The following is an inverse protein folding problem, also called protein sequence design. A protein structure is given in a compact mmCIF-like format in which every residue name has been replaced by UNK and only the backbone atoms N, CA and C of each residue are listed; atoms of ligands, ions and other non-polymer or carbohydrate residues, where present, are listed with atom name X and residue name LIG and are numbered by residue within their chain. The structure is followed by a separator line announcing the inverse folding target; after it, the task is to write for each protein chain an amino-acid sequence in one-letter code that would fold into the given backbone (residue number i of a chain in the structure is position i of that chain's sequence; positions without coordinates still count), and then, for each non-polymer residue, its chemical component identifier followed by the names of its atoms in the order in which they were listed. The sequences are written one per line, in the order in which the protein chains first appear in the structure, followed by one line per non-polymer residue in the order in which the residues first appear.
data_IF_896765551094
#
_entry.id   IF_896765551094
#
_cell.length_a   1.000
_cell.length_b   1.000
_cell.length_c   1.000
_cell.angle_alpha   90.00
_cell.angle_beta   90.00
_cell.angle_gamma   90.00
#
_symmetry.space_group_name_H-M   'P 1'
#
loop_
_entity.id
_entity.type
_entity.pdbx_description
1 polymer ?
#
# COMPACT_ATOMS: atom_id res chain seq x y z
N UNK A 1 26.79 96.82 -111.21
CA UNK A 1 25.28 96.39 -111.19
C UNK A 1 25.25 96.23 -109.61
N UNK A 2 24.81 97.74 -109.04
CA UNK A 2 23.10 98.70 -109.03
C UNK A 2 21.94 97.34 -108.85
N UNK A 3 21.14 97.73 -107.79
CA UNK A 3 20.88 98.70 -107.64
C UNK A 3 19.92 98.30 -106.06
N UNK A 4 19.65 99.50 -105.27
CA UNK A 4 18.54 99.64 -103.83
C UNK A 4 17.44 99.35 -104.35
N UNK A 5 17.03 98.67 -103.13
CA UNK A 5 15.37 99.21 -102.57
C UNK A 5 15.51 99.48 -101.29
N UNK A 6 15.02 100.09 -100.83
CA UNK A 6 15.19 100.84 -99.22
C UNK A 6 13.48 100.73 -99.33
N UNK A 7 12.60 100.88 -98.48
CA UNK A 7 12.30 101.40 -96.93
C UNK A 7 12.04 100.36 -96.44
N UNK A 8 11.79 100.41 -94.73
CA UNK A 8 10.86 100.89 -93.80
C UNK A 8 11.28 100.90 -92.63
N UNK A 9 10.49 101.44 -91.60
CA UNK A 9 10.03 101.78 -90.50
C UNK A 9 11.13 100.53 -89.35
N UNK A 10 11.36 101.67 -87.74
CA UNK A 10 11.43 101.68 -87.00
C UNK A 10 10.43 100.80 -86.03
N UNK A 11 10.61 99.88 -85.05
CA UNK A 11 9.74 99.17 -84.06
C UNK A 11 10.33 99.22 -82.77
N UNK A 12 9.97 100.02 -81.98
CA UNK A 12 11.04 100.26 -80.55
C UNK A 12 10.26 99.27 -79.57
N UNK A 13 9.34 98.29 -80.02
CA UNK A 13 9.15 97.16 -79.16
C UNK A 13 9.39 95.75 -78.98
N UNK A 14 9.89 95.64 -80.06
CA UNK A 14 10.20 94.10 -80.48
C UNK A 14 11.76 93.56 -79.24
N UNK A 15 12.69 94.70 -79.23
CA UNK A 15 13.93 94.47 -78.15
C UNK A 15 13.65 94.13 -76.95
N UNK A 16 12.51 95.07 -76.65
CA UNK A 16 12.13 94.95 -75.11
C UNK A 16 11.32 93.62 -74.81
N UNK A 17 10.98 93.06 -75.82
CA UNK A 17 10.10 91.67 -75.48
C UNK A 17 10.71 90.95 -75.74
N UNK A 18 11.97 90.83 -76.29
CA UNK A 18 13.46 89.86 -75.84
C UNK A 18 14.20 89.60 -75.27
N UNK A 19 14.44 91.01 -74.51
CA UNK A 19 15.30 91.03 -73.24
C UNK A 19 13.81 90.70 -72.33
N UNK A 20 12.59 90.97 -72.11
CA UNK A 20 11.84 90.42 -71.05
C UNK A 20 11.59 88.58 -71.22
N UNK A 21 11.74 88.25 -72.53
CA UNK A 21 11.78 87.04 -72.75
C UNK A 21 12.84 86.04 -72.13
N UNK A 22 14.14 86.72 -71.91
CA UNK A 22 15.24 86.67 -71.50
C UNK A 22 15.80 86.54 -70.21
N UNK A 23 15.52 87.45 -69.37
CA UNK A 23 14.96 87.82 -68.01
C UNK A 23 14.13 86.60 -67.63
N UNK A 24 12.83 86.53 -68.19
CA UNK A 24 11.92 85.35 -67.66
C UNK A 24 12.86 83.72 -67.84
N UNK A 25 13.73 83.89 -69.02
CA UNK A 25 14.37 82.67 -69.25
C UNK A 25 14.82 82.25 -67.87
N UNK A 26 16.35 83.27 -67.71
CA UNK A 26 17.14 83.55 -66.58
C UNK A 26 16.43 83.26 -65.18
N UNK A 27 15.33 84.23 -64.81
CA UNK A 27 14.25 83.41 -63.87
C UNK A 27 13.74 82.45 -63.59
N UNK A 28 13.62 81.63 -64.34
CA UNK A 28 13.29 80.28 -64.57
C UNK A 28 14.32 79.21 -64.27
N UNK A 29 15.51 79.77 -65.05
CA UNK A 29 16.36 78.46 -64.60
C UNK A 29 17.30 79.02 -63.34
N UNK A 30 16.98 80.47 -63.03
CA UNK A 30 17.58 80.39 -61.79
C UNK A 30 16.20 79.52 -60.55
N UNK A 31 14.64 79.66 -60.87
CA UNK A 31 14.22 79.23 -59.96
C UNK A 31 14.25 77.60 -59.97
N UNK A 32 14.38 76.98 -61.06
CA UNK A 32 14.79 75.56 -60.84
C UNK A 32 16.02 74.83 -60.37
N UNK A 33 16.90 75.79 -60.57
CA UNK A 33 18.02 75.46 -59.72
C UNK A 33 18.31 75.66 -58.23
N UNK A 34 17.49 76.85 -57.89
CA UNK A 34 17.02 76.88 -56.40
C UNK A 34 16.18 76.30 -55.73
N UNK A 35 14.89 75.42 -56.41
CA UNK A 35 14.09 74.17 -56.30
C UNK A 35 14.69 72.83 -56.20
N UNK A 36 15.88 72.89 -56.94
CA UNK A 36 16.51 71.81 -56.72
C UNK A 36 17.56 71.81 -55.80
N UNK A 37 17.79 73.04 -55.10
CA UNK A 37 18.91 72.89 -53.85
C UNK A 37 18.09 72.93 -52.80
N UNK A 38 16.83 73.32 -52.78
CA UNK A 38 16.13 73.26 -51.74
C UNK A 38 15.27 71.70 -51.49
N UNK A 39 15.24 70.83 -52.25
CA UNK A 39 14.92 69.52 -52.72
C UNK A 39 15.76 68.96 -52.51
N UNK A 40 16.47 68.67 -52.43
CA UNK A 40 17.68 67.83 -52.70
C UNK A 40 17.73 67.54 -50.82
N UNK A 41 17.70 65.91 -50.81
CA UNK A 41 17.09 65.92 -49.48
C UNK A 41 18.52 65.52 -48.84
N UNK A 42 19.05 66.41 -47.50
CA UNK A 42 19.94 66.37 -47.24
C UNK A 42 19.80 65.57 -45.59
N UNK A 43 20.42 63.82 -45.88
CA UNK A 43 20.05 62.93 -44.61
C UNK A 43 21.24 63.73 -43.40
N UNK A 44 20.21 64.14 -42.83
CA UNK A 44 20.84 65.02 -41.53
C UNK A 44 21.56 63.33 -40.22
N UNK A 45 22.92 63.50 -40.35
CA UNK A 45 23.63 62.55 -39.34
C UNK A 45 22.47 62.22 -38.03
N UNK A 46 21.86 63.41 -37.53
CA UNK A 46 20.87 63.29 -36.01
C UNK A 46 19.63 62.19 -36.43
N UNK A 47 19.36 61.80 -37.52
CA UNK A 47 18.33 61.10 -37.41
C UNK A 47 19.14 59.40 -37.93
N UNK A 48 20.31 59.15 -37.52
CA UNK A 48 21.05 57.73 -37.84
C UNK A 48 21.22 57.95 -36.40
N UNK A 49 20.61 56.47 -35.81
CA UNK A 49 21.31 56.19 -34.27
C UNK A 49 22.13 54.96 -34.49
N UNK A 50 23.22 54.85 -34.35
CA UNK A 50 24.40 54.34 -34.10
C UNK A 50 24.60 53.77 -33.01
N UNK A 51 25.11 52.74 -32.64
CA UNK A 51 25.55 51.76 -31.54
C UNK A 51 26.63 51.37 -31.50
N UNK A 52 27.71 51.21 -30.49
CA UNK A 52 29.15 50.51 -30.87
C UNK A 52 28.94 49.12 -30.26
N UNK A 53 29.00 48.43 -31.24
CA UNK A 53 29.38 46.69 -31.23
C UNK A 53 30.45 46.25 -30.43
N UNK A 54 29.65 45.39 -29.18
CA UNK A 54 30.39 44.57 -28.34
C UNK A 54 30.14 43.70 -28.49
N UNK A 55 31.70 42.51 -28.31
CA UNK A 55 30.89 41.03 -27.93
C UNK A 55 31.24 40.34 -26.71
N UNK A 56 29.61 39.94 -26.27
CA UNK A 56 29.66 39.65 -24.89
C UNK A 56 28.89 37.98 -25.52
N UNK A 57 28.41 37.39 -24.22
CA UNK A 57 27.33 36.19 -24.39
C UNK A 57 26.00 36.59 -25.15
N UNK A 58 25.27 36.14 -25.60
CA UNK A 58 23.47 36.54 -25.97
C UNK A 58 23.10 34.95 -25.58
N UNK A 59 22.54 35.06 -24.58
CA UNK A 59 21.50 34.16 -23.87
C UNK A 59 20.24 34.39 -24.60
N UNK A 60 19.79 32.98 -24.52
CA UNK A 60 18.58 32.78 -25.35
C UNK A 60 17.88 31.92 -24.52
N UNK A 61 17.02 33.06 -23.51
CA UNK A 61 16.37 32.18 -22.47
C UNK A 61 14.93 31.52 -23.22
N UNK A 62 14.67 30.27 -23.01
CA UNK A 62 13.06 29.81 -22.98
C UNK A 62 12.52 29.51 -21.40
N UNK A 63 11.36 30.84 -21.88
CA UNK A 63 10.36 30.50 -21.02
C UNK A 63 9.81 29.41 -20.90
N UNK A 64 10.14 28.39 -19.58
CA UNK A 64 8.90 27.32 -19.27
C UNK A 64 8.37 27.22 -18.13
N UNK A 65 7.49 26.95 -17.70
CA UNK A 65 6.71 26.52 -16.56
C UNK A 65 6.79 25.05 -16.73
N UNK A 66 6.69 24.45 -15.26
CA UNK A 66 6.77 23.10 -14.28
C UNK A 66 6.53 22.79 -13.37
N UNK A 67 5.22 21.77 -13.21
CA UNK A 67 5.04 22.12 -11.83
C UNK A 67 6.23 20.88 -11.05
N UNK A 68 6.25 21.41 -9.79
CA UNK A 68 6.97 20.65 -8.97
C UNK A 68 6.24 20.01 -8.10
N UNK A 69 6.37 18.41 -8.55
CA UNK A 69 5.76 17.25 -7.79
C UNK A 69 7.39 16.61 -6.70
N UNK A 70 6.68 16.39 -5.25
CA UNK A 70 7.40 14.84 -4.33
C UNK A 70 8.15 14.22 -5.48
N UNK A 71 9.31 13.29 -5.04
CA UNK A 71 10.00 12.44 -5.71
C UNK A 71 9.10 11.09 -4.90
N UNK A 72 8.72 11.38 -3.81
CA UNK A 72 8.27 10.13 -3.11
C UNK A 72 6.80 10.93 -2.15
N UNK A 73 5.60 10.13 -1.92
CA UNK A 73 4.59 10.73 -0.82
C UNK A 73 4.03 9.50 -0.82
N UNK A 74 4.00 9.82 0.60
CA UNK A 74 3.19 8.24 1.41
C UNK A 74 1.85 8.97 1.88
N UNK A 75 0.84 8.65 1.81
CA UNK A 75 -0.25 8.27 2.78
C UNK A 75 -0.61 7.32 3.59
N UNK A 76 -0.59 7.48 5.16
CA UNK A 76 -1.07 7.06 6.18
C UNK A 76 -2.17 7.08 6.79
N UNK A 77 -3.08 5.63 6.68
CA UNK A 77 -4.41 6.29 7.13
C UNK A 77 -4.32 4.94 8.35
N UNK A 78 -5.16 5.15 9.36
CA UNK A 78 -5.87 4.40 10.34
C UNK A 78 -6.48 2.97 10.08
N UNK A 79 -4.91 1.76 10.70
CA UNK A 79 -5.43 0.35 10.82
C UNK A 79 -6.68 0.03 11.39
N UNK A 80 -7.28 1.38 12.43
CA UNK A 80 -8.40 0.72 13.03
C UNK A 80 -9.39 1.76 13.06
N UNK A 81 -10.54 1.35 13.91
CA UNK A 81 -11.78 2.57 13.97
C UNK A 81 -10.93 3.19 14.65
N UNK A 82 -11.28 4.68 15.13
CA UNK A 82 -10.81 5.25 15.85
C UNK A 82 -10.86 6.69 15.60
N UNK A 83 -11.14 7.36 17.04
CA UNK A 83 -10.94 9.01 17.19
C UNK A 83 -9.71 9.46 17.22
N UNK A 84 -9.53 10.40 16.59
CA UNK A 84 -8.24 11.41 16.50
C UNK A 84 -8.42 12.43 18.02
N UNK A 85 -7.81 11.61 18.92
CA UNK A 85 -6.90 12.21 20.34
C UNK A 85 -6.41 13.28 20.23
N UNK A 86 -5.48 13.35 19.58
CA UNK A 86 -3.97 14.37 19.91
C UNK A 86 -3.23 14.21 18.76
N UNK A 87 -3.48 16.20 18.06
CA UNK A 87 -2.65 16.00 17.12
C UNK A 87 -0.82 16.82 17.80
N UNK A 88 0.20 16.23 17.19
CA UNK A 88 1.20 16.58 17.24
C UNK A 88 2.38 17.68 16.64
N UNK A 89 2.02 16.93 15.18
CA UNK A 89 3.20 17.76 14.54
C UNK A 89 1.81 18.36 13.02
N UNK A 90 2.17 19.78 12.98
CA UNK A 90 1.31 20.12 11.97
C UNK A 90 1.79 20.04 10.66
N UNK A 91 1.07 20.70 9.54
CA UNK A 91 1.07 20.48 8.25
C UNK A 91 2.34 21.87 7.79
N UNK A 92 3.54 21.32 7.06
CA UNK A 92 4.85 22.28 6.82
C UNK A 92 5.89 21.99 7.71
N UNK A 93 5.95 20.86 8.50
CA UNK A 93 6.72 20.75 9.45
C UNK A 93 7.63 19.49 8.69
N UNK A 94 8.97 19.47 9.34
CA UNK A 94 10.15 18.35 8.94
C UNK A 94 9.47 17.77 9.83
N UNK A 95 9.38 16.12 9.56
CA UNK A 95 9.85 14.97 10.38
C UNK A 95 10.48 13.95 10.31
N UNK A 96 11.15 13.41 11.37
CA UNK A 96 12.07 12.28 11.58
C UNK A 96 11.45 10.78 11.39
N UNK A 97 12.11 9.76 10.69
CA UNK A 97 11.72 8.69 10.84
C UNK A 97 11.15 8.15 12.51
N UNK A 98 10.07 7.05 12.39
CA UNK A 98 9.65 7.24 14.18
C UNK A 98 8.86 8.50 15.08
N UNK A 99 9.16 9.88 14.10
CA UNK A 99 8.50 10.70 14.85
C UNK A 99 6.65 10.85 15.22
N UNK A 100 6.28 10.71 16.40
CA UNK A 100 4.83 10.41 16.80
C UNK A 100 4.14 12.02 15.55
N UNK A 101 3.16 11.96 14.79
CA UNK A 101 2.42 12.43 14.31
C UNK A 101 0.78 12.74 14.75
N UNK A 102 0.34 11.80 15.06
CA UNK A 102 -0.84 12.07 16.05
C UNK A 102 -0.98 10.90 16.82
N UNK A 103 -2.05 11.04 18.02
CA UNK A 103 -2.39 10.18 18.52
C UNK A 103 -3.96 9.89 18.10
N UNK A 104 -4.31 8.72 18.51
CA UNK A 104 -5.54 8.07 18.07
C UNK A 104 -5.81 7.21 19.60
N UNK A 105 -7.31 7.68 19.82
CA UNK A 105 -7.86 7.15 21.33
C UNK A 105 -8.34 5.66 20.86
N UNK A 106 -7.44 5.12 20.99
CA UNK A 106 -7.09 2.95 21.21
C UNK A 106 -8.23 2.17 22.09
N UNK A 107 -8.97 3.00 22.71
CA UNK A 107 -9.52 2.22 24.31
C UNK A 107 -10.30 1.14 23.35
N UNK A 108 -11.39 1.55 22.47
CA UNK A 108 -12.25 0.33 22.14
C UNK A 108 -11.46 -0.83 21.20
N UNK A 109 -10.19 -0.79 20.65
CA UNK A 109 -9.63 -1.72 19.93
C UNK A 109 -8.82 -2.47 21.46
N UNK A 110 -8.55 -1.96 22.01
CA UNK A 110 -7.38 -2.56 23.07
C UNK A 110 -8.58 -3.01 24.02
N UNK A 111 -9.39 -2.66 24.31
CA UNK A 111 -11.00 -3.79 24.69
C UNK A 111 -11.29 -4.97 24.33
N UNK A 112 -11.38 -4.65 22.74
CA UNK A 112 -11.95 -5.89 21.71
C UNK A 112 -10.16 -7.10 22.23
N UNK A 113 -9.76 -6.18 22.15
CA UNK A 113 -7.90 -6.77 22.21
C UNK A 113 -8.02 -7.70 23.35
N UNK A 114 -7.84 -7.24 24.40
CA UNK A 114 -7.81 -8.10 26.10
C UNK A 114 -9.45 -9.12 25.80
N UNK A 115 -10.35 -8.56 25.57
CA UNK A 115 -11.33 -9.80 24.94
C UNK A 115 -11.41 -10.75 24.44
N UNK A 116 -10.49 -10.69 23.27
CA UNK A 116 -10.19 -11.54 22.45
C UNK A 116 -9.09 -12.79 23.23
N UNK A 117 -8.44 -11.99 23.84
CA UNK A 117 -7.36 -12.83 25.13
C UNK A 117 -7.67 -13.36 25.74
N UNK A 118 -8.68 -13.31 26.64
CA UNK A 118 -9.74 -13.89 27.20
C UNK A 118 -10.00 -15.09 26.92
N UNK A 119 -10.90 -14.84 25.65
CA UNK A 119 -11.68 -15.82 24.59
C UNK A 119 -10.37 -16.72 24.68
N UNK A 120 -9.46 -16.57 24.16
CA UNK A 120 -8.03 -17.31 23.68
C UNK A 120 -8.13 -18.11 24.76
N UNK A 121 -7.40 -17.54 26.20
CA UNK A 121 -6.91 -18.01 27.21
C UNK A 121 -8.29 -19.41 27.67
N UNK A 122 -9.63 -18.51 27.35
CA UNK A 122 -10.64 -19.85 28.09
C UNK A 122 -10.82 -20.68 27.26
N UNK A 123 -10.52 -20.71 25.91
CA UNK A 123 -10.36 -22.02 24.72
C UNK A 123 -9.10 -22.73 25.03
N UNK A 124 -8.38 -22.33 25.43
CA UNK A 124 -6.68 -22.99 26.10
C UNK A 124 -7.46 -23.57 27.21
N UNK A 125 -8.27 -23.13 28.02
CA UNK A 125 -8.49 -23.95 29.44
C UNK A 125 -9.93 -25.12 28.63
N UNK A 126 -10.02 -25.05 27.88
CA UNK A 126 -11.74 -25.55 27.54
C UNK A 126 -10.69 -26.92 26.85
N UNK A 127 -9.56 -26.40 26.23
CA UNK A 127 -8.53 -27.75 24.92
C UNK A 127 -8.00 -28.71 26.04
N UNK A 128 -7.33 -28.08 27.29
CA UNK A 128 -6.67 -28.58 28.55
C UNK A 128 -7.88 -29.99 29.19
N UNK A 129 -9.12 -29.20 29.83
CA UNK A 129 -10.16 -29.84 29.84
C UNK A 129 -10.82 -30.76 29.22
N UNK A 130 -10.91 -30.53 27.77
CA UNK A 130 -10.89 -31.68 27.32
C UNK A 130 -9.97 -32.93 27.14
N UNK A 131 -8.50 -32.38 27.23
CA UNK A 131 -7.78 -33.36 27.18
C UNK A 131 -7.48 -33.99 28.20
N UNK A 132 -7.94 -33.76 29.71
CA UNK A 132 -7.95 -34.55 30.95
C UNK A 132 -9.28 -35.30 30.95
N UNK A 133 -10.14 -35.22 30.02
CA UNK A 133 -11.63 -36.24 29.97
C UNK A 133 -10.98 -37.37 29.05
N UNK A 134 -10.27 -36.69 28.09
CA UNK A 134 -10.41 -38.11 26.73
C UNK A 134 -9.01 -38.91 27.41
N UNK A 135 -7.96 -38.28 28.43
CA UNK A 135 -6.84 -39.27 29.23
C UNK A 135 -7.28 -40.14 30.43
N UNK A 136 -8.34 -39.67 30.85
CA UNK A 136 -9.49 -40.06 31.82
C UNK A 136 -9.97 -41.50 31.40
N UNK A 137 -10.47 -41.04 30.24
CA UNK A 137 -11.64 -41.84 29.26
C UNK A 137 -10.89 -43.19 28.62
N UNK A 138 -9.64 -42.61 28.41
CA UNK A 138 -8.61 -43.76 27.53
C UNK A 138 -8.29 -44.40 28.78
N UNK A 139 -7.72 -44.21 30.26
CA UNK A 139 -7.34 -44.79 31.32
C UNK A 139 -7.87 -45.68 31.85
N UNK A 140 -9.74 -45.17 31.89
CA UNK A 140 -10.43 -46.42 32.19
C UNK A 140 -10.64 -47.61 31.50
N UNK A 141 -10.42 -47.76 30.10
CA UNK A 141 -10.60 -48.36 28.75
C UNK A 141 -9.29 -49.25 28.95
N UNK A 142 -8.09 -48.66 29.49
CA UNK A 142 -6.97 -49.27 29.46
C UNK A 142 -7.15 -50.61 30.97
N UNK A 143 -7.77 -49.83 31.85
CA UNK A 143 -7.94 -50.66 33.16
C UNK A 143 -9.00 -51.34 32.60
N UNK A 144 -9.74 -51.68 32.30
CA UNK A 144 -10.96 -52.86 31.85
C UNK A 144 -10.34 -53.39 31.55
N UNK A 145 -9.55 -53.11 30.01
CA UNK A 145 -8.75 -54.14 29.31
C UNK A 145 -7.55 -55.33 30.16
N UNK A 146 -7.12 -54.81 30.72
CA UNK A 146 -6.27 -55.30 32.10
C UNK A 146 -6.54 -55.98 32.94
N UNK A 147 -8.14 -55.89 33.75
CA UNK A 147 -8.86 -56.95 34.17
C UNK A 147 -9.61 -57.92 33.52
N UNK A 148 -10.00 -57.53 31.89
CA UNK A 148 -10.09 -59.03 31.33
C UNK A 148 -8.85 -59.51 30.70
N UNK A 149 -7.73 -58.95 30.68
CA UNK A 149 -6.39 -60.10 30.50
C UNK A 149 -5.84 -61.11 31.84
N UNK A 150 -6.41 -60.16 32.93
CA UNK A 150 -6.48 -61.24 34.36
C UNK A 150 -7.55 -62.34 34.36
N UNK A 151 -8.55 -62.03 33.72
CA UNK A 151 -9.47 -62.89 33.53
C UNK A 151 -9.35 -63.80 32.52
N UNK A 152 -8.56 -63.71 31.27
CA UNK A 152 -8.19 -64.51 30.45
C UNK A 152 -7.11 -65.50 30.92
N UNK A 153 -6.55 -65.13 31.66
CA UNK A 153 -5.07 -65.91 32.35
C UNK A 153 -5.42 -66.74 33.67
N UNK A 154 -6.45 -66.21 34.29
CA UNK A 154 -7.66 -66.86 35.19
C UNK A 154 -8.37 -68.25 34.07
N UNK A 155 -8.69 -68.06 33.13
CA UNK A 155 -9.63 -69.16 32.62
C UNK A 155 -8.23 -69.51 31.66
N UNK A 156 -7.35 -69.27 31.27
CA UNK A 156 -6.48 -70.13 30.77
C UNK A 156 -5.92 -71.27 31.76
N UNK A 157 -5.87 -71.25 33.14
CA UNK A 157 -5.36 -71.71 34.30
C UNK A 157 -6.52 -72.99 34.10
N UNK A 158 -7.79 -72.89 34.06
CA UNK A 158 -8.36 -73.36 34.55
C UNK A 158 -8.74 -74.23 33.13
N UNK A 159 -8.49 -73.99 31.91
CA UNK A 159 -8.64 -74.78 30.72
C UNK A 159 -7.64 -76.02 31.25
N UNK A 160 -6.85 -75.17 31.59
CA UNK A 160 -4.85 -76.24 31.69
C UNK A 160 -5.86 -77.66 32.91
N UNK A 161 -5.91 -76.91 34.29
CA UNK A 161 -6.57 -78.00 35.15
C UNK A 161 -7.81 -79.21 34.46
N UNK A 162 -8.97 -78.54 33.56
CA UNK A 162 -9.59 -79.22 33.20
C UNK A 162 -9.06 -80.47 32.41
N UNK A 163 -8.00 -79.92 31.55
CA UNK A 163 -6.88 -81.08 30.74
C UNK A 163 -6.74 -81.83 31.44
N UNK A 164 -5.90 -81.30 32.40
CA UNK A 164 -5.12 -82.70 33.29
C UNK A 164 -6.12 -83.55 34.33
N UNK A 165 -7.03 -82.77 34.80
CA UNK A 165 -8.28 -83.63 34.76
C UNK A 165 -8.86 -85.16 34.28
N UNK A 166 -9.33 -84.35 33.35
CA UNK A 166 -9.87 -85.43 32.05
C UNK A 166 -8.50 -86.42 31.50
N UNK A 167 -7.32 -86.20 31.59
CA UNK A 167 -6.45 -86.82 31.26
C UNK A 167 -5.87 -88.40 32.53
N UNK A 168 -6.34 -87.17 33.83
CA UNK A 168 -6.23 -88.65 35.19
C UNK A 168 -7.71 -89.22 35.04
N UNK A 169 -8.35 -89.16 34.28
CA UNK A 169 -9.66 -89.91 34.22
C UNK A 169 -10.60 -89.27 35.12
N UNK A 170 -10.51 -88.20 35.84
CA UNK A 170 -10.94 -87.19 36.95
C UNK A 170 -12.45 -86.81 36.46
N UNK A 171 -12.58 -86.29 34.96
CA UNK A 171 -13.04 -84.82 34.22
C UNK A 171 -13.87 -85.58 33.30
N UNK A 172 -15.07 -85.30 32.20
CA UNK A 172 -15.50 -85.05 31.80
C UNK A 172 -15.09 -84.06 29.97
N UNK A 173 -14.84 -84.98 28.94
CA UNK A 173 -14.85 -84.01 27.98
C UNK A 173 -15.52 -83.01 27.79
N UNK A 174 -17.00 -82.70 27.80
CA UNK A 174 -17.95 -81.59 27.87
C UNK A 174 -17.29 -80.73 29.26
N UNK A 175 -17.02 -80.99 30.09
CA UNK A 175 -16.24 -79.76 30.82
C UNK A 175 -14.99 -79.23 30.04
N UNK A 176 -13.95 -79.94 29.85
CA UNK A 176 -12.82 -79.52 28.82
C UNK A 176 -13.36 -78.56 27.69
N UNK A 177 -14.59 -78.85 27.29
CA UNK A 177 -14.84 -77.95 25.48
C UNK A 177 -15.34 -76.94 26.03
N UNK A 178 -16.12 -76.92 27.35
CA UNK A 178 -17.13 -75.48 28.12
C UNK A 178 -15.95 -74.46 28.48
N UNK A 179 -15.22 -75.27 29.36
CA UNK A 179 -13.59 -74.05 29.69
C UNK A 179 -13.11 -73.12 28.79
N UNK A 180 -12.80 -74.30 27.29
CA UNK A 180 -12.43 -74.15 26.00
C UNK A 180 -12.81 -73.03 25.61
N UNK A 181 -14.66 -73.19 25.57
CA UNK A 181 -15.62 -72.16 24.79
C UNK A 181 -15.51 -70.70 26.14
N UNK A 182 -15.33 -70.58 27.09
CA UNK A 182 -15.31 -69.56 28.12
C UNK A 182 -14.32 -68.59 27.58
N UNK A 183 -12.91 -69.08 27.82
CA UNK A 183 -11.46 -68.62 27.30
C UNK A 183 -11.98 -68.10 25.71
N UNK A 184 -11.92 -68.73 25.12
CA UNK A 184 -12.61 -68.00 23.45
C UNK A 184 -13.58 -66.65 23.65
N UNK A 185 -14.73 -67.01 24.25
CA UNK A 185 -15.49 -66.23 24.48
C UNK A 185 -14.92 -64.88 25.03
N UNK A 186 -14.20 -64.88 26.41
CA UNK A 186 -13.12 -63.98 27.22
C UNK A 186 -12.20 -63.23 25.99
N UNK A 187 -11.59 -64.15 24.85
CA UNK A 187 -10.78 -63.42 24.21
C UNK A 187 -11.18 -62.70 22.92
N UNK A 188 -12.44 -63.25 22.80
CA UNK A 188 -13.06 -62.09 21.72
C UNK A 188 -13.80 -61.36 22.26
N UNK A 189 -14.38 -60.79 23.41
CA UNK A 189 -14.60 -59.67 24.24
C UNK A 189 -13.06 -58.75 24.66
N UNK A 190 -12.19 -59.46 24.52
CA UNK A 190 -10.61 -58.75 25.02
C UNK A 190 -10.55 -57.53 23.81
N UNK A 191 -10.59 -58.61 22.29
CA UNK A 191 -10.44 -58.63 20.91
C UNK A 191 -11.13 -57.46 20.31
N UNK A 192 -12.36 -57.30 20.59
CA UNK A 192 -13.08 -56.17 20.62
C UNK A 192 -13.12 -54.93 21.16
N UNK A 193 -12.45 -55.22 22.99
CA UNK A 193 -12.53 -54.06 23.31
C UNK A 193 -10.55 -53.23 23.04
N UNK A 194 -9.46 -54.32 22.55
CA UNK A 194 -8.56 -53.76 22.01
C UNK A 194 -8.80 -52.88 20.34
N UNK A 195 -9.60 -53.38 19.77
CA UNK A 195 -9.97 -52.29 18.28
C UNK A 195 -10.73 -50.88 18.97
N UNK A 196 -11.47 -51.07 20.07
CA UNK A 196 -12.08 -50.03 20.57
C UNK A 196 -10.93 -48.90 21.29
N UNK A 197 -10.25 -48.98 22.10
CA UNK A 197 -9.02 -48.46 22.47
C UNK A 197 -8.08 -47.63 21.20
N UNK A 198 -7.99 -48.86 20.61
CA UNK A 198 -7.34 -47.93 19.08
C UNK A 198 -8.00 -47.30 18.36
N UNK A 199 -9.39 -47.16 18.40
CA UNK A 199 -10.21 -45.64 17.69
C UNK A 199 -10.49 -45.11 18.73
N UNK A 200 -10.49 -45.18 19.65
CA UNK A 200 -10.91 -44.18 20.96
C UNK A 200 -9.13 -43.13 20.77
N UNK A 201 -8.28 -44.11 20.92
CA UNK A 201 -6.95 -43.09 20.59
C UNK A 201 -6.47 -42.48 19.51
N UNK A 202 -7.43 -42.94 18.10
CA UNK A 202 -7.13 -42.29 16.77
C UNK A 202 -8.27 -40.97 17.31
N UNK A 203 -9.62 -41.32 17.54
CA UNK A 203 -10.56 -40.10 17.72
C UNK A 203 -9.78 -39.18 19.26
N UNK A 204 -9.53 -39.11 19.95
CA UNK A 204 -8.54 -38.35 20.40
C UNK A 204 -7.52 -37.09 20.12
N UNK A 205 -6.44 -38.25 19.33
CA UNK A 205 -5.92 -37.40 18.51
C UNK A 205 -6.50 -36.48 17.87
N UNK A 206 -7.39 -36.57 16.94
CA UNK A 206 -7.90 -35.71 16.08
C UNK A 206 -8.77 -34.48 16.76
N UNK A 207 -9.38 -35.05 18.23
CA UNK A 207 -9.63 -34.05 18.54
C UNK A 207 -9.32 -32.81 19.45
N UNK A 208 -7.80 -33.54 19.83
CA UNK A 208 -6.98 -32.89 20.64
C UNK A 208 -5.90 -31.50 19.64
N UNK A 209 -6.25 -32.32 18.27
CA UNK A 209 -5.27 -31.41 17.11
C UNK A 209 -5.99 -30.46 16.82
N UNK A 210 -7.48 -30.73 16.15
CA UNK A 210 -9.07 -30.06 16.06
C UNK A 210 -9.11 -28.61 16.89
N UNK A 211 -9.30 -29.15 18.60
CA UNK A 211 -9.10 -28.04 20.42
C UNK A 211 -7.60 -27.17 19.48
N UNK A 212 -6.80 -27.50 18.98
CA UNK A 212 -5.54 -27.03 18.96
C UNK A 212 -5.27 -26.07 17.71
N UNK A 213 -6.33 -26.74 16.70
CA UNK A 213 -6.40 -25.12 15.48
C UNK A 213 -7.02 -24.38 15.27
N UNK A 214 -8.07 -24.86 16.17
CA UNK A 214 -9.47 -23.89 16.84
C UNK A 214 -8.05 -22.55 17.73
N UNK A 215 -7.65 -23.07 18.94
CA UNK A 215 -6.75 -22.07 19.18
C UNK A 215 -5.79 -21.12 18.49
N UNK A 216 -4.91 -22.11 17.22
CA UNK A 216 -4.19 -21.42 16.78
C UNK A 216 -4.70 -20.20 15.74
N UNK A 217 -6.13 -20.56 15.11
CA UNK A 217 -7.00 -19.57 14.59
C UNK A 217 -7.17 -18.22 15.62
N UNK A 218 -7.76 -18.40 16.83
CA UNK A 218 -7.42 -17.13 17.39
C UNK A 218 -6.25 -16.66 17.53
N UNK A 219 -5.29 -17.16 18.12
CA UNK A 219 -3.92 -16.29 18.33
C UNK A 219 -3.53 -15.86 16.87
N UNK A 220 -4.23 -15.99 15.89
CA UNK A 220 -3.65 -15.69 14.27
C UNK A 220 -4.24 -14.30 14.76
N UNK A 221 -5.61 -14.26 14.76
CA UNK A 221 -6.40 -13.42 14.27
C UNK A 221 -6.21 -12.50 15.65
N UNK A 222 -6.31 -12.80 17.48
CA UNK A 222 -4.87 -11.44 18.05
C UNK A 222 -4.07 -11.11 17.61
N UNK A 223 -2.94 -11.82 17.28
CA UNK A 223 -2.05 -11.40 16.49
C UNK A 223 -2.11 -10.26 15.48
N UNK A 224 -3.37 -10.30 14.28
CA UNK A 224 -3.54 -9.55 13.62
C UNK A 224 -4.29 -8.26 14.34
N UNK A 225 -4.78 -8.30 14.71
CA UNK A 225 -5.46 -7.52 16.20
C UNK A 225 -4.07 -6.64 16.69
N UNK A 226 -3.24 -6.97 16.94
CA UNK A 226 -1.59 -6.57 18.22
C UNK A 226 -1.48 -5.84 16.95
N UNK A 227 -0.76 -6.13 15.51
CA UNK A 227 -0.12 -5.44 14.98
C UNK A 227 -1.19 -4.07 14.36
N UNK A 228 -2.25 -4.25 14.02
CA UNK A 228 -3.49 -3.21 13.77
C UNK A 228 -3.06 -2.37 15.05
N UNK A 229 -3.30 -2.58 16.25
CA UNK A 229 -3.06 -1.54 17.50
C UNK A 229 -1.30 -1.09 17.34
N UNK A 230 -0.43 -1.73 17.01
CA UNK A 230 0.69 -1.34 16.74
C UNK A 230 1.02 0.13 15.86
N UNK A 231 0.17 -0.24 14.85
CA UNK A 231 0.20 0.26 13.15
C UNK A 231 -0.47 1.72 13.48
N UNK A 232 -1.77 1.33 14.61
CA UNK A 232 -2.48 2.82 15.12
C UNK A 232 -1.55 4.08 16.01
N UNK A 233 -0.25 3.66 16.03
CA UNK A 233 0.44 4.48 16.43
C UNK A 233 0.94 5.18 15.00
N UNK A 234 0.38 6.63 14.89
CA UNK A 234 0.86 6.59 13.59
C UNK A 234 2.57 7.75 13.54
N UNK A 235 3.40 6.82 13.26
CA UNK A 235 4.38 7.92 13.20
C UNK A 235 4.97 7.67 11.74
N UNK A 236 5.97 8.48 11.43
CA UNK A 236 6.61 8.77 10.03
C UNK A 236 7.63 8.05 10.11
N UNK A 237 7.20 7.31 8.70
CA UNK A 237 8.10 5.78 8.28
C UNK A 237 9.77 6.28 7.49
N UNK A 238 9.64 7.43 7.24
CA UNK A 238 10.67 8.11 6.35
C UNK A 238 10.63 9.63 7.11
N UNK A 239 12.12 10.01 7.15
CA UNK A 239 12.59 11.80 7.16
C UNK A 239 11.88 12.58 5.70
N UNK A 240 11.01 13.83 6.22
CA UNK A 240 10.30 14.23 5.40
C UNK A 240 9.14 15.23 5.49
N UNK A 241 8.48 15.98 4.94
CA UNK A 241 7.72 17.23 5.18
C UNK A 241 6.46 16.95 5.18
N UNK A 242 5.51 17.20 6.44
CA UNK A 242 4.26 16.69 6.41
C UNK A 242 3.46 17.63 5.54
N UNK A 243 2.78 17.10 4.69
CA UNK A 243 2.23 17.75 3.44
C UNK A 243 0.54 18.00 3.80
N UNK A 244 -0.22 17.46 4.40
CA UNK A 244 -1.37 17.94 5.32
C UNK A 244 -1.48 16.25 6.56
N UNK A 245 -2.41 16.53 7.16
CA UNK A 245 -3.06 16.39 8.20
C UNK A 245 -4.64 16.53 8.79
N UNK A 246 -5.21 15.52 9.52
CA UNK A 246 -6.72 16.09 9.65
C UNK A 246 -6.53 16.51 11.07
N UNK A 247 -7.13 17.85 11.49
CA UNK A 247 -6.71 18.34 12.72
C UNK A 247 -8.30 18.46 13.00
N UNK A 248 -9.22 17.86 12.83
CA UNK A 248 -10.51 17.59 13.46
C UNK A 248 -10.36 16.61 14.62
N UNK A 249 -9.89 16.90 16.05
CA UNK A 249 -10.00 16.56 17.46
C UNK A 249 -11.30 15.88 17.24
N UNK A 250 -11.51 14.02 17.90
CA UNK A 250 -12.94 13.85 18.00
C UNK A 250 -13.47 13.57 16.82
N UNK A 251 -12.90 13.74 15.51
CA UNK A 251 -13.46 13.00 13.89
C UNK A 251 -12.92 11.61 14.22
N UNK A 252 -14.16 10.35 13.86
CA UNK A 252 -13.60 9.21 13.96
C UNK A 252 -13.33 8.73 12.53
N UNK A 253 -12.01 8.51 12.07
CA UNK A 253 -11.41 7.77 11.42
C UNK A 253 -12.10 6.36 11.39
N UNK A 254 -12.55 6.05 9.90
CA UNK A 254 -12.83 3.97 10.24
C UNK A 254 -11.56 3.46 8.74
N UNK A 255 -11.21 2.65 8.87
CA UNK A 255 -10.45 1.38 9.10
C UNK A 255 -10.74 1.31 6.90
#
# INVERSE_FOLDING_TARGET
MDTAITPTVLNPKRKKRIMVITIIAVILVAGVFALRAVFAAKLTRSAITTAVVERGNIENTINASGEILPEFEEIITSPINAAIQQVLVDAGTTVKTGQPVLTLDKAVAQMEYEKQRFNLASSQNDMQKLKLELDKSFYDIKSNNSIKQLRISSLEADVENAKRLFKAGGGTREDVEKAELNLKVAGLEKQQLENEIKSKQQTMQVQIREAGIAASIQQGALRELERKLQLANIVAKRDGVVTWINKNIGATIQE
#
